data_IF_447038452399
#
_entry.id   IF_447038452399
#
_cell.length_a   1.000
_cell.length_b   1.000
_cell.length_c   1.000
_cell.angle_alpha   90.00
_cell.angle_beta   90.00
_cell.angle_gamma   90.00
#
_symmetry.space_group_name_H-M   'P 1'
#
loop_
_entity.id
_entity.type
_entity.pdbx_description
1 polymer ?
#
# COMPACT_ATOMS: atom_id res chain seq x y z
N UNK A 1 8.03 -6.86 -12.77
CA UNK A 1 6.76 -7.14 -13.09
C UNK A 1 5.56 -6.76 -12.85
N UNK A 2 4.40 -5.92 -13.30
CA UNK A 2 3.11 -5.33 -12.61
C UNK A 2 2.00 -6.26 -13.58
N UNK A 3 1.27 -6.66 -12.40
CA UNK A 3 -0.05 -7.31 -13.38
C UNK A 3 -1.32 -6.76 -13.41
N UNK A 4 -1.25 -5.67 -11.91
CA UNK A 4 -2.69 -5.44 -11.71
C UNK A 4 -3.74 -4.84 -12.55
N UNK A 5 -2.74 -4.22 -13.73
CA UNK A 5 -3.46 -2.94 -14.53
C UNK A 5 -4.53 -4.50 -15.42
N UNK A 6 -3.40 -5.53 -15.52
CA UNK A 6 -4.83 -6.65 -16.41
C UNK A 6 -5.84 -7.26 -15.45
N UNK A 7 -5.92 -6.64 -14.14
CA UNK A 7 -7.26 -7.12 -13.38
C UNK A 7 -8.05 -5.79 -12.74
N UNK A 8 -9.06 -6.19 -13.12
CA UNK A 8 -9.65 -4.83 -12.66
C UNK A 8 -10.74 -5.14 -11.21
N UNK A 9 -10.30 -5.99 -10.06
CA UNK A 9 -11.38 -6.17 -8.86
C UNK A 9 -10.14 -6.39 -8.33
N UNK A 10 -10.24 -6.20 -7.09
CA UNK A 10 -9.48 -6.46 -5.72
C UNK A 10 -9.08 -8.37 -5.45
N UNK A 11 -10.01 -8.67 -5.74
CA UNK A 11 -10.05 -10.36 -5.27
C UNK A 11 -9.15 -10.81 -6.56
N UNK A 12 -9.07 -10.81 -7.81
CA UNK A 12 -8.65 -11.51 -8.67
C UNK A 12 -6.96 -10.54 -8.59
N UNK A 13 -6.61 -9.40 -8.12
CA UNK A 13 -5.13 -8.94 -7.93
C UNK A 13 -4.51 -10.13 -6.96
N UNK A 14 -5.57 -9.87 -5.69
CA UNK A 14 -4.62 -10.80 -4.61
C UNK A 14 -4.30 -12.11 -5.09
N UNK A 15 -5.65 -12.87 -6.45
CA UNK A 15 -5.34 -14.27 -6.62
C UNK A 15 -3.62 -14.20 -7.48
N UNK A 16 -3.76 -13.00 -8.22
CA UNK A 16 -2.82 -13.15 -8.73
C UNK A 16 -1.15 -13.10 -8.24
N UNK A 17 -0.86 -12.42 -6.91
CA UNK A 17 -0.09 -12.35 -6.30
C UNK A 17 -0.31 -13.61 -4.93
N UNK A 18 -0.99 -14.24 -4.91
CA UNK A 18 -1.14 -15.51 -4.24
C UNK A 18 -0.09 -16.27 -5.10
N UNK A 19 -0.87 -16.85 -6.30
CA UNK A 19 0.01 -17.59 -7.44
C UNK A 19 1.63 -17.17 -8.16
N UNK A 20 1.79 -16.36 -7.78
CA UNK A 20 2.58 -15.97 -8.32
C UNK A 20 4.23 -14.89 -7.93
N UNK A 21 4.13 -15.12 -6.53
CA UNK A 21 4.96 -14.66 -5.68
C UNK A 21 5.82 -15.67 -5.62
N UNK A 22 7.14 -15.65 -5.86
CA UNK A 22 8.19 -16.46 -5.41
C UNK A 22 8.70 -16.42 -3.94
N UNK A 23 9.30 -17.10 -3.52
CA UNK A 23 10.36 -16.78 -2.32
C UNK A 23 11.71 -16.45 -2.51
N UNK A 24 12.35 -15.82 -1.45
CA UNK A 24 13.44 -15.22 -1.72
C UNK A 24 13.39 -14.48 -2.39
N UNK A 25 12.85 -13.12 -3.04
CA UNK A 25 12.52 -12.50 -4.33
C UNK A 25 12.43 -11.26 -4.29
N UNK A 26 12.80 -10.42 -5.13
CA UNK A 26 12.60 -8.66 -4.78
C UNK A 26 11.85 -8.50 -5.68
N UNK A 27 10.72 -7.83 -5.34
CA UNK A 27 9.25 -7.22 -6.26
C UNK A 27 9.36 -5.85 -5.71
N UNK A 28 9.42 -5.02 -7.19
CA UNK A 28 8.82 -3.49 -7.33
C UNK A 28 7.56 -3.52 -7.71
N UNK A 29 6.87 -3.16 -7.12
CA UNK A 29 5.49 -3.00 -7.53
C UNK A 29 5.38 -1.11 -7.21
N UNK A 30 4.36 -0.89 -8.01
CA UNK A 30 4.35 0.78 -8.31
C UNK A 30 2.61 1.11 -8.46
N UNK A 31 2.10 1.44 -6.96
CA UNK A 31 0.83 1.41 -7.49
C UNK A 31 -0.18 0.59 -7.20
N UNK A 32 0.13 -0.45 -6.14
CA UNK A 32 -0.85 -1.62 -6.68
C UNK A 32 -1.49 -1.84 -6.51
N UNK A 33 -1.94 -0.55 -5.62
CA UNK A 33 -3.77 -0.44 -5.21
C UNK A 33 -4.90 0.01 -5.62
N UNK A 34 -4.23 0.67 -7.95
CA UNK A 34 -4.68 0.70 -8.18
C UNK A 34 -6.31 0.30 -8.57
N UNK A 35 -7.22 0.73 -8.66
CA UNK A 35 -8.45 0.03 -8.85
C UNK A 35 -9.21 -0.68 -7.61
N UNK A 36 -8.21 -0.85 -6.46
CA UNK A 36 -8.79 -1.60 -4.93
C UNK A 36 -10.05 -0.39 -4.33
N UNK A 37 -10.65 -1.20 -3.71
CA UNK A 37 -11.56 -0.34 -2.52
C UNK A 37 -10.44 -0.39 -1.71
N UNK A 38 -10.94 0.59 -0.47
CA UNK A 38 -10.37 0.54 1.01
C UNK A 38 -9.99 -0.63 1.25
N UNK A 39 -10.72 -1.74 1.42
CA UNK A 39 -11.02 -2.67 2.25
C UNK A 39 -10.03 -3.65 1.53
N UNK A 40 -9.96 -3.73 0.12
CA UNK A 40 -9.26 -3.94 -0.58
C UNK A 40 -7.77 -3.91 -0.63
N UNK A 41 -7.32 -2.65 -0.56
CA UNK A 41 -5.74 -1.96 -0.27
C UNK A 41 -5.36 -2.42 0.96
N UNK A 42 -6.36 -2.44 2.21
CA UNK A 42 -5.44 -3.27 3.37
C UNK A 42 -5.73 -4.57 3.37
N UNK A 43 -6.15 -5.50 2.44
CA UNK A 43 -6.34 -6.68 2.58
C UNK A 43 -4.69 -6.69 1.51
N UNK A 44 -4.31 -6.40 0.48
CA UNK A 44 -3.17 -6.54 -0.04
C UNK A 44 -2.44 -6.07 0.58
N UNK A 45 -2.39 -5.39 1.65
CA UNK A 45 -0.77 -4.98 2.09
C UNK A 45 -0.44 -5.81 3.37
N UNK A 46 -1.71 -6.54 4.16
CA UNK A 46 -1.42 -7.63 5.29
C UNK A 46 -0.95 -9.19 4.36
N UNK A 47 -1.52 -9.14 2.76
CA UNK A 47 -0.73 -10.05 2.37
C UNK A 47 0.56 -9.95 2.00
N UNK A 48 0.89 -8.37 1.37
CA UNK A 48 2.12 -8.53 1.50
C UNK A 48 3.11 -8.38 2.39
N UNK A 49 2.55 -8.16 3.31
CA UNK A 49 3.26 -7.97 4.67
C UNK A 49 3.69 -9.50 5.16
N UNK A 50 2.48 -10.61 4.79
CA UNK A 50 2.54 -11.80 5.45
C UNK A 50 3.83 -12.96 4.46
N UNK A 51 3.51 -12.36 3.01
CA UNK A 51 4.94 -12.55 1.88
C UNK A 51 6.11 -12.49 2.23
N UNK A 52 6.33 -10.96 3.01
CA UNK A 52 7.53 -10.77 3.24
C UNK A 52 8.04 -11.30 4.20
N UNK A 53 7.43 -11.00 5.54
CA UNK A 53 7.81 -12.36 6.76
C UNK A 53 7.87 -14.04 6.37
N UNK A 54 6.87 -14.64 5.49
CA UNK A 54 7.02 -16.31 5.20
C UNK A 54 7.78 -16.50 4.03
N UNK A 55 7.43 -15.66 3.01
CA UNK A 55 8.54 -15.94 2.22
C UNK A 55 10.10 -15.23 1.65
N UNK A 56 10.20 -14.75 2.94
CA UNK A 56 11.51 -13.88 2.55
C UNK A 56 11.60 -13.12 1.77
N UNK A 57 10.65 -12.29 1.24
CA UNK A 57 10.64 -11.82 0.10
C UNK A 57 10.90 -9.89 0.71
N UNK A 58 11.64 -9.13 -0.65
CA UNK A 58 11.43 -8.01 0.17
C UNK A 58 10.45 -7.47 -0.83
N UNK A 59 9.83 -6.40 -0.99
CA UNK A 59 8.77 -5.30 -1.33
C UNK A 59 9.33 -4.11 -1.62
N UNK A 60 9.60 -3.67 -2.49
CA UNK A 60 9.96 -1.99 -2.40
C UNK A 60 8.54 -1.32 -3.25
N UNK A 61 7.88 -0.10 -2.99
CA UNK A 61 6.40 -0.04 -3.37
C UNK A 61 6.75 1.19 -3.23
N UNK A 62 5.86 2.10 -4.42
CA UNK A 62 5.85 3.08 -4.26
C UNK A 62 4.06 2.99 -4.43
N UNK A 63 3.36 4.01 -3.58
CA UNK A 63 1.99 4.33 -3.69
C UNK A 63 1.74 5.37 -3.00
N UNK A 64 0.65 6.35 -3.31
CA UNK A 64 0.12 7.14 -2.51
C UNK A 64 -1.30 7.06 -1.30
N UNK A 65 -1.65 5.71 -1.35
CA UNK A 65 -2.72 5.09 -0.73
C UNK A 65 -2.28 5.57 0.89
N UNK A 66 -3.15 5.83 1.87
CA UNK A 66 -3.14 5.98 3.03
C UNK A 66 -3.57 4.80 3.56
N UNK A 67 -3.85 3.92 3.26
CA UNK A 67 -4.44 2.32 3.44
C UNK A 67 -3.46 1.46 3.45
N UNK A 68 -2.45 1.39 2.27
CA UNK A 68 -1.38 0.90 1.84
C UNK A 68 -0.21 1.38 3.18
N UNK A 69 -0.15 2.72 3.02
CA UNK A 69 0.89 3.10 3.59
C UNK A 69 0.95 2.67 5.12
N UNK A 70 -0.39 3.03 5.53
CA UNK A 70 -0.74 2.32 7.19
C UNK A 70 -0.73 1.28 7.57
N UNK A 71 -0.82 0.04 6.60
CA UNK A 71 -0.80 -1.27 6.63
C UNK A 71 0.71 -1.79 6.81
N UNK A 72 1.25 -1.66 5.69
CA UNK A 72 2.37 -2.08 5.42
C UNK A 72 3.23 -1.87 6.45
N UNK A 73 3.91 -2.82 6.63
CA UNK A 73 5.17 -2.94 7.79
C UNK A 73 6.47 -2.49 7.01
N UNK A 74 7.07 -1.55 6.90
CA UNK A 74 7.91 -1.27 6.80
C UNK A 74 8.98 0.20 6.69
N UNK A 75 9.47 0.64 6.06
CA UNK A 75 10.24 2.09 6.11
C UNK A 75 9.03 2.93 5.40
N UNK A 76 8.89 4.25 5.52
CA UNK A 76 8.27 4.72 4.72
C UNK A 76 9.43 6.03 4.10
N UNK A 77 9.86 6.03 2.96
CA UNK A 77 10.38 7.28 2.67
C UNK A 77 9.50 8.52 1.54
N UNK A 78 9.65 9.40 1.99
CA UNK A 78 9.38 10.11 1.26
C UNK A 78 9.60 10.84 0.08
N UNK A 79 9.53 10.83 -0.51
CA UNK A 79 10.25 11.39 -2.04
C UNK A 79 10.08 12.54 -2.22
N UNK A 80 8.90 13.22 -1.72
CA UNK A 80 8.64 14.87 -1.81
C UNK A 80 9.62 16.09 -0.70
N UNK A 81 10.51 15.63 0.00
CA UNK A 81 11.74 16.23 0.55
C UNK A 81 12.44 15.78 -0.12
N UNK A 82 13.79 17.06 -0.25
CA UNK A 82 15.02 16.80 -1.06
C UNK A 82 15.98 15.66 -0.13
N UNK A 83 15.85 15.46 0.34
CA UNK A 83 16.45 13.97 1.48
C UNK A 83 16.26 13.17 1.48
N UNK A 84 14.49 12.83 1.09
CA UNK A 84 14.69 11.44 0.88
C UNK A 84 13.84 11.01 2.26
N UNK A 85 13.76 11.68 3.31
CA UNK A 85 13.18 11.26 4.69
C UNK A 85 12.54 10.04 5.03
N UNK A 86 12.83 9.19 5.69
CA UNK A 86 12.31 7.88 6.58
C UNK A 86 10.90 8.74 7.33
N UNK A 87 9.81 8.79 6.90
CA UNK A 87 8.37 9.32 7.09
C UNK A 87 7.63 8.37 8.26
N UNK A 88 6.93 8.89 8.82
CA UNK A 88 5.97 8.36 9.90
C UNK A 88 4.61 8.56 9.09
N UNK A 89 3.87 7.63 9.14
CA UNK A 89 2.94 7.01 8.00
C UNK A 89 2.22 8.55 8.52
N UNK A 90 1.92 8.56 9.76
CA UNK A 90 0.44 9.93 10.52
C UNK A 90 1.29 11.30 9.95
N UNK A 91 2.60 11.18 9.43
CA UNK A 91 3.20 12.76 9.25
C UNK A 91 3.12 12.85 8.10
N UNK A 92 2.81 11.84 6.91
CA UNK A 92 2.83 12.75 5.68
C UNK A 92 1.27 13.41 5.20
N UNK A 93 2.20 14.10 4.23
CA UNK A 93 1.26 15.24 3.82
C UNK A 93 -0.11 14.61 3.28
N UNK A 94 -0.22 13.57 2.54
CA UNK A 94 -0.86 13.11 1.66
C UNK A 94 -1.93 12.50 3.02
N UNK A 95 -1.54 11.69 3.75
CA UNK A 95 -2.00 11.16 4.59
C UNK A 95 -3.10 12.12 5.65
N UNK A 96 -2.04 13.05 6.08
CA UNK A 96 -3.17 14.16 6.78
C UNK A 96 -4.23 14.96 6.02
N UNK A 97 -4.39 14.98 4.85
CA UNK A 97 -4.63 15.89 3.93
C UNK A 97 -6.40 15.15 4.35
N UNK A 98 -6.07 13.16 4.02
CA UNK A 98 -7.28 12.36 4.16
C UNK A 98 -7.87 12.60 5.35
N UNK A 99 -7.05 12.70 6.67
CA UNK A 99 -7.41 13.05 8.02
C UNK A 99 -8.27 14.13 8.68
N UNK A 100 -7.65 15.57 7.92
CA UNK A 100 -7.98 16.57 8.77
C UNK A 100 -9.91 16.81 6.95
N UNK A 101 -9.69 16.11 6.32
CA UNK A 101 -10.58 16.10 5.57
C UNK A 101 -11.83 15.78 6.46
N UNK A 102 -11.81 13.97 6.63
CA UNK A 102 -12.99 14.08 7.39
C UNK A 102 -13.20 14.11 8.61
N UNK A 103 -12.16 14.30 9.24
CA UNK A 103 -12.45 15.28 10.70
C UNK A 103 -13.30 16.39 10.68
N UNK A 104 -13.28 17.25 9.54
CA UNK A 104 -13.79 18.17 9.37
C UNK A 104 -15.21 17.65 9.49
N UNK A 105 -15.59 17.09 8.20
CA UNK A 105 -16.78 16.43 8.33
C UNK A 105 -17.34 15.44 9.03
N UNK A 106 -17.34 15.41 10.14
CA UNK A 106 -17.44 13.93 10.85
C UNK A 106 -18.62 14.01 11.37
N UNK A 107 -19.53 15.36 11.29
CA UNK A 107 -21.10 15.43 11.98
C UNK A 107 -21.92 14.73 11.09
N UNK A 108 -21.54 14.66 9.80
CA UNK A 108 -22.02 14.06 8.60
C UNK A 108 -22.09 12.48 8.96
N UNK A 109 -21.51 12.06 9.55
CA UNK A 109 -20.93 10.53 9.75
C UNK A 109 -21.66 9.76 11.08
N UNK A 110 -21.78 10.44 11.84
CA UNK A 110 -22.52 10.44 12.82
C UNK A 110 -24.39 10.34 13.49
#
# INVERSE_FOLDING_TARGET
MFAQEKYSNGETSLQYFEEYIQPNALYLLDEPEVSLSPANQVTLAEELNKMARLLECQFIISTHSPFMLGTLNGKIYNLDTQEYDVAKWNELENVRYFYDFFKKHRKEFE
#
